data_IF_372701286624
#
_entry.id   IF_372701286624
#
_cell.length_a   1.000
_cell.length_b   1.000
_cell.length_c   1.000
_cell.angle_alpha   90.00
_cell.angle_beta   90.00
_cell.angle_gamma   90.00
#
_symmetry.space_group_name_H-M   'P 1'
#
loop_
_entity.id
_entity.type
_entity.pdbx_description
1 polymer ?
#
# COMPACT_ATOMS: atom_id res chain seq x y z
N UNK A 1 29.75 -15.76 3.91
CA UNK A 1 28.77 -16.11 4.77
C UNK A 1 27.35 -15.67 4.25
N UNK A 2 26.46 -16.41 3.99
CA UNK A 2 25.34 -15.95 3.65
C UNK A 2 24.11 -15.39 4.73
N UNK A 3 24.49 -14.41 4.37
CA UNK A 3 23.52 -13.01 5.31
C UNK A 3 22.21 -13.69 5.26
N UNK A 4 21.94 -14.22 6.31
CA UNK A 4 20.64 -14.83 6.91
C UNK A 4 19.71 -13.72 6.81
N UNK A 5 19.06 -13.21 5.92
CA UNK A 5 17.62 -12.40 6.71
C UNK A 5 16.93 -12.91 7.19
N UNK A 6 16.90 -12.13 8.70
CA UNK A 6 16.28 -12.60 10.04
C UNK A 6 14.66 -12.12 9.13
N UNK A 7 14.04 -13.50 8.63
CA UNK A 7 12.74 -12.86 8.43
C UNK A 7 12.25 -12.51 9.55
N UNK A 8 12.11 -11.52 10.97
CA UNK A 8 11.61 -10.98 11.86
C UNK A 8 11.85 -9.69 11.70
N UNK A 9 12.14 -8.70 11.42
CA UNK A 9 12.63 -7.29 10.84
C UNK A 9 12.24 -6.64 10.00
N UNK A 10 11.21 -7.25 8.47
CA UNK A 10 10.81 -6.62 7.59
C UNK A 10 9.54 -5.86 7.70
N UNK A 11 9.46 -4.68 7.29
CA UNK A 11 8.32 -3.61 7.25
C UNK A 11 8.07 -3.28 5.66
N UNK A 12 7.02 -3.20 5.54
CA UNK A 12 6.80 -2.40 4.13
C UNK A 12 6.72 -0.90 4.31
N UNK A 13 7.32 -0.63 3.55
CA UNK A 13 7.02 1.00 3.56
C UNK A 13 6.67 1.82 2.23
N UNK A 14 5.45 2.29 1.67
CA UNK A 14 4.98 2.93 0.62
C UNK A 14 5.31 4.83 1.30
N UNK A 15 5.70 5.24 -0.48
CA UNK A 15 5.72 6.61 0.09
C UNK A 15 4.84 7.40 -0.81
N UNK A 16 4.16 8.39 -0.09
CA UNK A 16 2.58 8.85 -0.54
C UNK A 16 2.90 10.29 0.02
N UNK A 17 2.56 10.86 -1.48
CA UNK A 17 1.98 12.46 -1.47
C UNK A 17 1.45 12.51 -2.74
N UNK A 18 1.17 14.32 -2.62
CA UNK A 18 1.10 14.58 -3.69
C UNK A 18 2.25 14.43 -5.20
N UNK A 19 1.47 14.70 -6.73
CA UNK A 19 2.26 14.99 -7.94
C UNK A 19 3.56 15.67 -7.72
N UNK A 20 4.80 15.30 -8.05
CA UNK A 20 5.73 16.38 -8.39
C UNK A 20 6.67 16.65 -6.65
N UNK A 21 5.90 16.41 -5.88
CA UNK A 21 6.84 16.14 -4.51
C UNK A 21 7.43 15.61 -4.15
N UNK A 22 8.47 14.92 -5.32
CA UNK A 22 9.51 14.08 -5.56
C UNK A 22 9.91 12.79 -4.62
N UNK A 23 8.38 12.13 -4.50
CA UNK A 23 8.71 10.56 -4.16
C UNK A 23 9.69 9.74 -4.56
N UNK A 24 9.62 9.50 -5.67
CA UNK A 24 10.69 9.03 -7.01
C UNK A 24 12.01 9.17 -6.86
N UNK A 25 12.36 10.71 -6.65
CA UNK A 25 13.73 10.93 -6.44
C UNK A 25 14.30 10.69 -4.67
N UNK A 26 13.04 11.00 -4.02
CA UNK A 26 13.49 10.44 -2.64
C UNK A 26 13.67 8.91 -2.41
N UNK A 27 13.10 7.79 -2.89
CA UNK A 27 13.69 6.55 -3.49
C UNK A 27 14.73 6.38 -3.68
N UNK A 28 14.95 6.99 -4.70
CA UNK A 28 16.19 6.66 -5.57
C UNK A 28 17.43 7.32 -4.34
N UNK A 29 17.08 8.64 -3.58
CA UNK A 29 18.66 9.10 -2.55
C UNK A 29 18.73 8.20 -1.79
N UNK A 30 17.09 7.40 -1.37
CA UNK A 30 17.37 6.41 0.11
C UNK A 30 18.30 5.43 -0.65
N UNK A 31 17.75 4.60 -1.48
CA UNK A 31 19.04 3.69 -2.34
C UNK A 31 20.28 3.99 -2.38
N UNK A 32 20.90 5.08 -2.95
CA UNK A 32 22.29 5.45 -2.82
C UNK A 32 22.85 5.57 -1.44
N UNK A 33 22.15 6.40 -0.88
CA UNK A 33 22.97 6.91 0.50
C UNK A 33 22.98 5.23 1.20
N UNK A 34 22.03 4.21 1.44
CA UNK A 34 22.67 3.05 1.65
C UNK A 34 23.19 2.10 1.53
N UNK A 35 23.37 2.10 -0.21
CA UNK A 35 24.37 1.30 -1.12
C UNK A 35 25.66 1.48 -0.75
N UNK A 36 26.30 2.94 0.09
CA UNK A 36 27.13 3.07 -0.05
C UNK A 36 27.59 2.71 1.70
N UNK A 37 26.79 1.71 2.37
CA UNK A 37 27.11 1.31 3.72
C UNK A 37 26.92 -0.14 2.93
N UNK A 38 26.34 -0.41 1.94
CA UNK A 38 26.49 -1.85 1.53
C UNK A 38 25.25 -2.46 2.13
N UNK A 39 23.79 -1.80 2.62
CA UNK A 39 22.78 -2.35 3.23
C UNK A 39 21.33 -1.86 1.81
N UNK A 40 21.89 -1.57 0.47
CA UNK A 40 21.40 -1.37 -0.44
C UNK A 40 21.34 -1.33 -1.88
N UNK A 41 21.00 -1.96 -2.99
CA UNK A 41 21.08 -1.87 -4.38
C UNK A 41 21.03 -0.51 -4.95
N UNK A 42 21.83 0.03 -5.10
CA UNK A 42 21.56 1.46 -5.64
C UNK A 42 20.45 1.28 -7.06
N UNK A 43 19.07 2.40 -7.17
CA UNK A 43 18.50 2.04 -8.55
C UNK A 43 17.88 3.22 -8.61
N UNK A 44 18.74 3.65 -10.02
CA UNK A 44 18.50 5.33 -10.69
C UNK A 44 16.86 5.42 -10.87
N UNK A 45 16.63 6.60 -10.80
CA UNK A 45 15.47 7.50 -10.76
C UNK A 45 14.76 6.62 -12.11
N UNK A 46 15.22 6.56 -13.16
CA UNK A 46 15.05 5.96 -14.51
C UNK A 46 15.14 4.83 -14.39
N UNK A 47 15.36 3.86 -13.46
CA UNK A 47 14.87 2.58 -13.26
C UNK A 47 14.32 2.00 -12.16
N UNK A 48 13.33 3.67 -11.64
CA UNK A 48 12.43 2.81 -10.82
C UNK A 48 10.99 3.62 -11.35
N UNK A 49 11.29 4.54 -12.21
CA UNK A 49 10.54 4.60 -13.61
C UNK A 49 10.47 4.40 -14.95
N UNK A 50 10.26 2.58 -15.16
CA UNK A 50 10.75 2.09 -15.92
C UNK A 50 10.15 2.02 -17.30
N UNK A 51 8.48 2.52 -16.89
CA UNK A 51 7.78 2.62 -18.26
C UNK A 51 8.06 3.40 -19.01
N UNK A 52 7.80 2.95 -20.25
CA UNK A 52 8.31 4.22 -21.42
C UNK A 52 7.09 5.43 -21.36
N UNK A 53 5.35 4.72 -20.83
CA UNK A 53 4.98 6.13 -20.72
C UNK A 53 5.53 7.09 -19.52
N UNK A 54 5.98 6.59 -18.53
CA UNK A 54 6.42 6.91 -17.60
C UNK A 54 7.35 7.97 -17.82
N UNK A 55 8.53 7.46 -18.32
CA UNK A 55 9.81 8.58 -19.18
C UNK A 55 8.95 9.47 -19.85
N UNK A 56 8.46 9.49 -20.81
CA UNK A 56 7.48 10.27 -21.57
C UNK A 56 6.79 11.22 -20.70
N UNK A 57 6.18 10.84 -19.67
CA UNK A 57 5.01 11.80 -19.20
C UNK A 57 5.52 12.52 -17.77
N UNK A 58 7.09 11.84 -17.24
CA UNK A 58 7.35 12.51 -16.12
C UNK A 58 6.46 12.03 -14.97
N UNK A 59 6.47 11.02 -14.73
CA UNK A 59 4.86 10.80 -13.85
C UNK A 59 4.79 9.10 -13.55
N UNK A 60 4.90 9.08 -12.46
CA UNK A 60 4.73 7.27 -12.11
C UNK A 60 3.72 6.59 -11.82
N UNK A 61 3.30 5.72 -12.97
CA UNK A 61 1.80 5.13 -13.11
C UNK A 61 1.94 3.93 -12.61
N UNK A 62 3.30 2.78 -12.02
CA UNK A 62 3.49 1.52 -11.75
C UNK A 62 3.61 1.67 -10.33
N UNK A 63 3.28 0.57 -9.46
CA UNK A 63 3.88 1.01 -8.30
C UNK A 63 5.31 0.10 -8.56
N UNK A 64 6.37 0.55 -7.79
CA UNK A 64 8.23 -0.04 -8.01
C UNK A 64 8.07 -0.57 -6.57
N UNK A 65 8.21 -1.50 -6.92
CA UNK A 65 9.32 -1.96 -5.84
C UNK A 65 10.93 -2.21 -5.39
N UNK A 66 10.65 -1.66 -4.50
CA UNK A 66 12.65 -1.49 -4.29
C UNK A 66 13.30 -1.53 -2.55
N UNK A 67 14.37 -2.52 -2.62
CA UNK A 67 14.63 -2.75 -1.61
C UNK A 67 15.93 -2.64 -0.96
N UNK A 68 16.54 -2.52 0.67
CA UNK A 68 16.80 -1.23 1.60
C UNK A 68 17.15 -1.91 2.89
N UNK A 69 18.44 -1.99 3.45
CA UNK A 69 18.44 -2.92 4.71
C UNK A 69 18.87 -1.71 5.77
N UNK A 70 18.60 -1.46 7.09
CA UNK A 70 19.52 -0.79 8.34
C UNK A 70 19.70 -1.59 8.73
N UNK A 71 20.88 -1.43 9.79
CA UNK A 71 21.99 -2.23 11.03
C UNK A 71 19.93 -3.11 11.71
N UNK A 72 18.85 -2.39 11.95
CA UNK A 72 17.87 -2.84 12.66
C UNK A 72 16.93 -3.09 11.58
N UNK A 73 16.66 -3.20 10.62
CA UNK A 73 15.41 -3.83 9.86
C UNK A 73 15.62 -3.98 8.53
N UNK A 74 14.80 -4.74 7.40
CA UNK A 74 14.94 -4.41 6.08
C UNK A 74 13.51 -4.13 5.45
N UNK A 75 13.44 -3.40 4.54
CA UNK A 75 12.68 -2.62 4.01
C UNK A 75 12.17 -3.15 2.86
N UNK A 76 11.30 -3.48 2.11
CA UNK A 76 10.53 -3.01 1.15
C UNK A 76 9.57 -2.07 0.58
N UNK A 77 10.46 -1.50 -0.11
CA UNK A 77 9.70 -0.05 -0.46
C UNK A 77 8.84 0.30 -1.82
N UNK A 78 7.68 0.50 -1.50
CA UNK A 78 6.85 0.22 -2.81
C UNK A 78 6.59 2.14 -2.89
N UNK A 79 7.44 3.04 -4.17
CA UNK A 79 6.93 3.65 -4.91
C UNK A 79 5.67 4.02 -5.65
N UNK A 80 4.52 4.82 -4.50
CA UNK A 80 3.08 4.68 -5.35
C UNK A 80 2.75 6.48 -5.89
N UNK A 81 2.25 6.02 -7.13
CA UNK A 81 2.00 7.13 -7.85
C UNK A 81 0.96 8.18 -7.16
N UNK A 82 1.27 9.46 -7.41
CA UNK A 82 0.69 10.16 -6.61
C UNK A 82 -0.75 11.26 -7.40
N UNK A 83 -0.58 10.48 -8.46
CA UNK A 83 -1.43 11.43 -9.91
C UNK A 83 -3.29 10.92 -9.60
N UNK A 84 -3.86 11.44 -9.55
CA UNK A 84 -5.44 11.48 -9.14
C UNK A 84 -5.67 10.49 -9.53
N UNK A 85 -6.03 9.71 -11.10
CA UNK A 85 -6.25 9.13 -12.02
C UNK A 85 -5.22 7.69 -11.74
N UNK A 86 -4.04 7.63 -11.10
CA UNK A 86 -3.40 6.05 -10.60
C UNK A 86 -3.43 5.91 -9.02
N UNK A 87 -4.39 6.57 -8.06
CA UNK A 87 -4.55 6.43 -6.91
C UNK A 87 -4.86 4.71 -6.98
N UNK A 88 -5.77 4.18 -7.76
CA UNK A 88 -6.22 2.43 -7.96
C UNK A 88 -4.94 1.77 -6.98
N UNK A 89 -3.68 2.25 -7.96
CA UNK A 89 -2.24 1.37 -8.10
C UNK A 89 -1.87 1.41 -6.54
N UNK A 90 -1.94 2.96 -5.87
CA UNK A 90 -1.73 3.23 -4.71
C UNK A 90 -2.69 2.51 -3.70
N UNK A 91 -4.01 2.62 -3.62
CA UNK A 91 -4.57 1.65 -2.44
C UNK A 91 -4.30 0.07 -2.30
N UNK A 92 -4.20 -0.35 -3.93
CA UNK A 92 -3.02 -1.75 -3.66
C UNK A 92 -1.87 -1.77 -3.16
N UNK A 93 -0.89 -1.03 -3.32
CA UNK A 93 0.15 -0.92 -2.56
C UNK A 93 0.22 -0.44 -1.07
N UNK A 94 -0.81 0.08 -0.88
CA UNK A 94 -1.50 0.89 0.43
C UNK A 94 -2.14 -0.62 1.06
N UNK A 95 -2.32 -1.45 0.75
CA UNK A 95 -3.05 -2.39 1.53
C UNK A 95 -1.66 -3.50 2.07
N UNK A 96 -0.57 -3.26 1.86
CA UNK A 96 0.51 -3.55 2.29
C UNK A 96 0.98 -2.96 3.28
N UNK A 97 0.91 -1.74 3.72
CA UNK A 97 1.54 -0.73 4.67
C UNK A 97 1.89 -1.26 5.97
N UNK A 98 2.47 -1.22 6.78
CA UNK A 98 3.20 -1.57 8.02
C UNK A 98 3.14 -0.13 9.12
N UNK A 99 3.58 0.70 7.89
CA UNK A 99 4.32 2.61 8.12
C UNK A 99 3.85 3.17 7.06
N UNK A 100 4.21 4.50 6.87
CA UNK A 100 4.49 5.04 5.57
C UNK A 100 4.98 6.15 5.73
N UNK A 101 5.64 6.54 4.46
CA UNK A 101 6.56 8.13 4.50
C UNK A 101 5.35 8.85 3.74
N UNK A 102 4.83 9.97 3.85
CA UNK A 102 4.34 10.59 3.04
C UNK A 102 5.46 12.03 2.96
N UNK A 103 5.30 12.00 1.72
CA UNK A 103 6.09 13.54 0.92
C UNK A 103 5.43 14.65 0.51
N UNK A 104 5.74 15.62 1.07
CA UNK A 104 5.63 17.12 1.20
C UNK A 104 6.00 17.92 0.70
N UNK A 105 6.14 18.76 -0.43
CA UNK A 105 7.09 19.95 -1.28
C UNK A 105 7.18 20.89 0.25
N UNK A 106 7.90 21.53 0.36
CA UNK A 106 8.28 22.72 0.96
C UNK A 106 7.83 23.98 0.24
N UNK A 107 7.90 23.96 -0.70
CA UNK A 107 6.88 25.02 -1.89
C UNK A 107 5.85 25.08 -1.71
N UNK A 108 5.13 24.03 -1.56
CA UNK A 108 3.81 24.03 -2.44
C UNK A 108 2.54 23.40 -0.71
N UNK A 109 3.49 22.92 0.06
CA UNK A 109 2.67 22.42 1.27
C UNK A 109 1.59 21.18 1.27
N UNK A 110 0.49 21.14 2.02
CA UNK A 110 -0.28 20.32 1.45
C UNK A 110 -1.16 20.54 0.84
N UNK A 111 -0.88 19.51 -0.51
CA UNK A 111 -1.98 19.45 -1.32
C UNK A 111 -3.16 18.62 -1.16
N UNK A 112 -4.21 18.09 -2.22
CA UNK A 112 -5.40 17.80 -2.19
C UNK A 112 -4.88 16.25 -2.07
N UNK A 113 -4.46 15.76 -2.95
CA UNK A 113 -3.59 14.53 -2.75
C UNK A 113 -3.11 13.92 -1.55
N UNK A 114 -2.43 14.78 -1.03
CA UNK A 114 -1.58 15.06 0.86
C UNK A 114 -2.66 14.51 1.89
N UNK A 115 -3.85 14.78 1.55
CA UNK A 115 -5.29 14.81 2.27
C UNK A 115 -5.71 13.41 1.75
N UNK A 116 -6.29 13.41 0.85
CA UNK A 116 -6.81 11.71 0.12
C UNK A 116 -6.11 10.93 0.31
N UNK A 117 -4.58 10.90 0.25
CA UNK A 117 -3.30 9.69 0.84
C UNK A 117 -3.63 9.68 2.55
N UNK A 118 -3.57 10.57 3.12
CA UNK A 118 -3.34 10.52 4.75
C UNK A 118 -5.02 9.67 4.67
N UNK A 119 -6.27 10.12 4.24
CA UNK A 119 -7.13 9.63 4.82
C UNK A 119 -7.40 8.04 3.88
N UNK A 120 -6.99 7.67 2.97
CA UNK A 120 -6.83 6.08 2.40
C UNK A 120 -5.94 5.49 3.79
N UNK A 121 -5.06 6.01 4.06
CA UNK A 121 -3.85 5.41 4.74
C UNK A 121 -4.43 5.53 6.05
N UNK A 122 -5.11 5.81 6.84
CA UNK A 122 -5.93 5.75 7.69
C UNK A 122 -6.85 4.49 7.59
N UNK A 123 -7.36 4.41 6.36
CA UNK A 123 -8.90 3.48 6.44
C UNK A 123 -8.10 1.86 6.52
N UNK A 124 -7.37 1.75 5.65
CA UNK A 124 -6.38 1.00 5.48
C UNK A 124 -5.74 0.02 6.96
N UNK A 125 -5.81 1.19 7.78
CA UNK A 125 -5.30 0.74 8.88
C UNK A 125 -4.08 1.18 9.44
N UNK A 126 -3.47 2.13 8.42
CA UNK A 126 -2.14 2.57 9.03
C UNK A 126 -2.00 3.16 10.57
N UNK A 127 -1.22 3.34 11.38
CA UNK A 127 -1.17 3.82 12.61
C UNK A 127 -0.21 4.85 12.54
N UNK A 128 1.10 4.60 12.05
CA UNK A 128 2.30 5.96 11.93
C UNK A 128 2.58 5.86 10.91
N UNK A 129 3.03 7.06 10.42
CA UNK A 129 3.96 7.71 9.63
C UNK A 129 4.68 8.86 9.70
N UNK A 130 5.98 8.58 8.88
CA UNK A 130 6.88 9.95 8.87
C UNK A 130 7.09 10.63 7.82
N UNK A 131 6.82 12.26 8.19
CA UNK A 131 6.98 13.01 7.07
C UNK A 131 8.06 13.53 6.56
N UNK A 132 8.31 13.53 5.15
CA UNK A 132 9.43 14.02 5.05
C UNK A 132 9.02 15.24 3.49
N UNK A 133 9.59 16.63 4.33
CA UNK A 133 9.17 17.89 4.02
C UNK A 133 11.09 17.90 2.67
N UNK A 134 10.12 17.75 1.40
CA UNK A 134 10.83 17.54 0.40
C UNK A 134 11.41 19.15 -0.32
N UNK A 135 12.72 19.20 -1.17
CA UNK A 135 13.08 20.70 -2.16
C UNK A 135 12.95 22.01 -1.00
N UNK A 136 13.82 21.38 0.30
CA UNK A 136 14.42 22.31 0.97
C UNK A 136 15.58 23.84 0.96
N UNK A 137 16.10 23.09 -0.55
CA UNK A 137 17.14 23.84 -1.35
C UNK A 137 16.53 24.27 -2.11
N UNK A 138 15.41 24.79 -2.36
CA UNK A 138 15.05 25.91 -3.32
C UNK A 138 14.13 27.41 -2.26
N UNK A 139 14.06 26.78 -0.68
CA UNK A 139 13.09 27.72 0.49
C UNK A 139 14.82 28.51 0.80
N UNK A 140 14.20 29.81 0.83
CA UNK A 140 15.90 30.58 1.48
C UNK A 140 14.47 31.31 2.90
N UNK A 141 13.50 31.13 2.96
CA UNK A 141 12.75 32.25 4.37
C UNK A 141 12.77 30.64 4.93
N UNK A 142 13.39 30.61 6.38
CA UNK A 142 12.71 29.60 7.20
C UNK A 142 11.41 29.61 7.94
N UNK A 143 10.78 30.99 7.97
CA UNK A 143 9.37 30.67 8.54
C UNK A 143 8.78 30.33 7.90
N UNK A 144 8.65 29.96 6.48
CA UNK A 144 7.86 29.24 5.42
C UNK A 144 8.31 27.62 5.89
N UNK A 145 9.44 26.82 6.35
CA UNK A 145 9.59 25.73 6.61
C UNK A 145 8.91 25.80 7.80
N UNK A 146 8.85 26.24 8.43
CA UNK A 146 8.20 26.20 10.14
C UNK A 146 6.31 26.40 9.66
N UNK A 147 5.58 26.89 9.11
CA UNK A 147 4.58 27.10 8.18
C UNK A 147 4.22 25.71 7.72
N UNK A 148 4.69 24.64 6.52
CA UNK A 148 4.68 23.76 6.56
C UNK A 148 4.80 22.62 7.34
N UNK A 149 5.75 22.93 8.31
CA UNK A 149 5.59 21.85 9.33
C UNK A 149 4.52 22.00 10.17
N UNK A 150 3.84 23.06 10.66
CA UNK A 150 2.89 23.25 11.40
C UNK A 150 1.37 22.85 10.85
N UNK A 151 1.24 22.80 9.99
CA UNK A 151 -0.02 22.61 8.87
C UNK A 151 -0.06 20.83 7.93
N UNK A 152 1.19 20.52 8.69
CA UNK A 152 1.28 19.08 8.21
C UNK A 152 0.62 18.63 9.69
N UNK A 153 1.60 19.42 10.51
CA UNK A 153 0.86 18.76 12.53
C UNK A 153 -0.73 18.60 12.29
N UNK A 154 -1.29 19.48 12.00
CA UNK A 154 -2.17 20.31 12.40
C UNK A 154 -3.56 18.96 11.18
N UNK A 155 -3.14 19.03 9.99
CA UNK A 155 -3.33 17.83 9.25
C UNK A 155 -3.09 16.19 9.36
N UNK A 156 -2.27 16.03 10.03
CA UNK A 156 -2.33 14.43 10.58
C UNK A 156 -2.96 14.03 11.46
N UNK A 157 -3.29 15.30 12.49
CA UNK A 157 -4.24 15.75 13.38
C UNK A 157 -5.57 15.42 13.37
N UNK A 158 -6.27 16.30 12.21
CA UNK A 158 -7.47 15.99 11.66
C UNK A 158 -8.12 14.72 10.94
N UNK A 159 -6.97 14.03 10.51
CA UNK A 159 -7.04 12.43 9.74
C UNK A 159 -6.40 11.27 10.94
N UNK A 160 -6.65 11.79 12.14
CA UNK A 160 -6.53 11.12 13.46
C UNK A 160 -4.94 9.91 13.53
N UNK A 161 -4.43 10.62 12.98
CA UNK A 161 -2.46 10.30 13.33
C UNK A 161 -2.17 10.92 14.61
N UNK A 162 -1.04 11.40 15.35
CA UNK A 162 -0.21 11.52 15.60
C UNK A 162 0.40 13.09 15.57
N UNK A 163 0.27 13.88 15.40
CA UNK A 163 0.83 15.15 14.71
C UNK A 163 1.52 15.79 15.64
N UNK A 164 1.45 15.73 16.41
CA UNK A 164 2.66 15.80 17.76
C UNK A 164 3.93 15.95 17.87
N UNK A 165 3.77 14.20 17.93
CA UNK A 165 5.14 13.36 17.87
C UNK A 165 5.60 12.49 16.88
N UNK A 166 4.58 12.69 15.65
CA UNK A 166 5.07 12.04 14.12
C UNK A 166 6.30 12.67 14.17
N UNK A 167 7.34 12.24 13.40
CA UNK A 167 8.71 12.52 12.99
C UNK A 167 8.75 13.58 11.37
N UNK A 168 8.91 14.78 11.61
CA UNK A 168 8.81 15.31 10.21
C UNK A 168 10.71 15.88 10.11
N UNK A 169 10.97 15.56 8.79
CA UNK A 169 12.70 15.57 8.67
C UNK A 169 12.67 16.51 7.43
N UNK A 170 13.08 17.45 7.34
CA UNK A 170 13.09 18.47 6.67
C UNK A 170 14.37 18.29 5.30
N UNK A 171 14.41 18.21 4.60
CA UNK A 171 15.44 17.78 3.46
C UNK A 171 15.32 18.08 1.80
N UNK A 172 16.48 17.58 1.15
CA UNK A 172 16.05 17.96 -0.02
C UNK A 172 16.84 16.18 -0.55
N UNK A 173 16.28 15.91 -1.53
CA UNK A 173 16.22 14.46 -1.79
C UNK A 173 16.98 14.75 -3.07
N UNK A 174 17.14 15.66 -3.68
CA UNK A 174 17.43 15.81 -5.26
C UNK A 174 18.96 16.33 -4.16
N UNK A 175 19.02 16.80 -3.43
CA UNK A 175 20.52 17.18 -2.74
C UNK A 175 20.98 16.18 -2.44
N UNK A 176 20.67 15.48 -2.31
CA UNK A 176 20.94 13.86 -1.61
C UNK A 176 21.84 12.88 -2.95
N UNK A 177 20.12 13.07 -3.98
CA UNK A 177 20.82 11.90 -4.99
C UNK A 177 22.05 12.47 -5.72
N UNK A 178 22.31 13.86 -5.79
CA UNK A 178 23.70 14.58 -6.30
C UNK A 178 24.66 14.15 -5.74
N UNK A 179 24.71 14.30 -4.74
CA UNK A 179 25.71 14.25 -3.74
C UNK A 179 26.43 15.70 -3.24
N UNK A 180 25.47 17.00 -3.22
CA UNK A 180 25.28 18.09 -2.75
C UNK A 180 24.68 18.25 -1.99
N UNK A 181 25.53 19.38 -0.73
CA UNK A 181 24.45 20.17 0.37
C UNK A 181 24.40 19.04 1.56
N UNK A 182 25.22 18.08 2.28
CA UNK A 182 25.07 16.95 2.99
C UNK A 182 24.32 17.13 4.20
N UNK A 183 24.35 18.50 4.31
CA UNK A 183 23.34 18.83 5.55
C UNK A 183 21.76 18.91 5.77
N UNK A 184 21.19 19.23 4.14
CA UNK A 184 19.97 19.26 3.58
C UNK A 184 19.86 17.79 3.11
N UNK A 185 20.90 17.27 2.56
CA UNK A 185 20.77 15.84 1.61
C UNK A 185 20.97 14.99 2.23
N UNK A 186 22.09 14.28 2.53
CA UNK A 186 22.65 12.99 2.68
C UNK A 186 22.25 12.67 4.23
N UNK A 187 22.52 13.61 5.54
CA UNK A 187 22.68 13.60 6.26
C UNK A 187 21.07 13.71 6.94
N UNK A 188 19.73 14.15 6.15
CA UNK A 188 18.48 14.45 6.10
C UNK A 188 17.79 12.78 5.90
N UNK A 189 18.48 12.41 4.61
CA UNK A 189 18.03 10.95 4.43
C UNK A 189 18.70 9.87 5.79
N UNK A 190 19.59 10.04 6.42
CA UNK A 190 20.26 9.14 7.05
C UNK A 190 19.41 9.22 8.87
N UNK A 191 18.56 10.79 8.96
CA UNK A 191 17.65 10.78 9.96
C UNK A 191 16.29 10.28 9.57
N UNK A 192 15.64 10.42 8.73
CA UNK A 192 14.56 9.94 7.73
C UNK A 192 14.46 8.47 7.76
N UNK A 193 15.68 7.96 8.01
CA UNK A 193 15.86 6.25 7.37
C UNK A 193 15.92 5.94 9.27
N UNK A 194 16.69 6.71 10.44
CA UNK A 194 16.75 6.91 11.33
C UNK A 194 14.87 6.82 12.54
N UNK A 195 14.52 7.86 11.57
CA UNK A 195 13.22 7.88 12.11
C UNK A 195 12.22 6.76 11.97
N UNK A 196 12.36 6.33 10.69
CA UNK A 196 11.42 5.31 10.31
C UNK A 196 12.10 4.09 11.07
N UNK A 197 13.08 4.17 11.38
CA UNK A 197 13.94 2.59 12.36
C UNK A 197 13.08 2.64 13.78
N UNK A 198 12.90 4.00 14.57
CA UNK A 198 12.99 4.12 15.69
C UNK A 198 11.29 4.17 15.61
N UNK A 199 10.58 5.08 14.84
CA UNK A 199 9.22 5.66 15.28
C UNK A 199 8.19 4.80 14.73
N UNK A 200 8.33 3.84 13.25
CA UNK A 200 7.26 3.10 13.09
C UNK A 200 7.29 1.40 13.34
N UNK A 201 6.05 1.04 14.03
CA UNK A 201 5.90 -0.02 15.26
C UNK A 201 6.39 -1.41 13.80
N UNK A 202 6.85 -2.54 14.00
CA UNK A 202 7.21 -3.75 13.71
C UNK A 202 5.75 -3.75 13.91
N UNK A 203 5.06 -4.56 12.48
CA UNK A 203 3.40 -4.67 12.82
C UNK A 203 3.57 -5.81 12.81
N UNK A 204 2.49 -6.90 14.37
CA UNK A 204 2.57 -7.77 14.95
C UNK A 204 2.14 -8.93 13.86
N UNK A 205 3.02 -9.61 13.74
CA UNK A 205 2.51 -11.01 12.62
C UNK A 205 1.45 -11.84 13.30
N UNK A 206 0.24 -12.33 12.68
CA UNK A 206 -0.56 -13.61 13.36
C UNK A 206 0.08 -14.63 12.80
N UNK A 207 1.44 -14.99 13.52
CA UNK A 207 1.78 -16.63 12.83
C UNK A 207 0.90 -17.68 12.98
N UNK A 208 -0.06 -17.66 14.00
CA UNK A 208 -0.78 -18.75 14.15
C UNK A 208 -1.96 -18.72 14.18
N UNK A 209 -2.34 -18.22 13.01
CA UNK A 209 -3.64 -17.77 12.59
C UNK A 209 -3.34 -18.46 11.17
N UNK A 210 -4.25 -18.93 10.43
CA UNK A 210 -4.24 -20.05 9.20
C UNK A 210 -3.83 -18.79 7.82
N UNK A 211 -2.92 -19.51 7.25
CA UNK A 211 -1.66 -18.84 6.07
C UNK A 211 -2.55 -18.00 5.33
N UNK A 212 -2.67 -16.83 4.85
CA UNK A 212 -3.12 -16.08 3.62
C UNK A 212 -2.41 -15.40 3.45
N UNK A 213 -2.19 -15.60 1.95
CA UNK A 213 -1.17 -14.34 0.84
C UNK A 213 -2.57 -13.97 -0.34
N UNK A 214 -2.01 -12.82 -0.79
CA UNK A 214 -2.92 -11.93 -1.13
C UNK A 214 -2.24 -11.30 -2.55
N UNK A 215 -2.84 -11.93 -3.52
CA UNK A 215 -2.15 -12.18 -5.03
C UNK A 215 -1.95 -10.78 -5.53
N UNK A 216 -1.50 -10.11 -6.29
CA UNK A 216 -0.76 -8.68 -6.64
C UNK A 216 -0.47 -8.75 -8.14
N UNK A 217 -0.06 -10.50 -8.59
CA UNK A 217 0.74 -10.45 -9.61
C UNK A 217 1.02 -12.32 -10.19
N UNK A 218 0.98 -12.25 -11.05
CA UNK A 218 0.78 -13.63 -11.76
C UNK A 218 2.04 -13.56 -13.02
N UNK A 219 2.96 -14.67 -12.62
CA UNK A 219 3.85 -14.59 -13.99
C UNK A 219 3.80 -16.46 -14.28
N UNK A 220 4.41 -16.54 -15.18
CA UNK A 220 5.05 -17.99 -15.87
C UNK A 220 6.65 -17.85 -15.91
N UNK A 221 6.97 -18.41 -14.71
CA UNK A 221 8.55 -18.84 -15.46
C UNK A 221 9.08 -20.15 -15.97
N UNK A 222 9.50 -19.87 -16.84
CA UNK A 222 9.91 -20.87 -18.17
C UNK A 222 10.31 -21.95 -17.13
N UNK A 223 10.28 -23.38 -17.63
CA UNK A 223 10.96 -24.36 -17.05
C UNK A 223 10.09 -25.32 -15.48
N UNK A 224 9.57 -23.55 -14.84
CA UNK A 224 9.32 -23.66 -13.38
C UNK A 224 7.87 -24.15 -12.94
N UNK A 225 6.94 -22.71 -14.08
CA UNK A 225 5.63 -22.95 -13.75
C UNK A 225 4.92 -21.79 -13.57
N UNK A 226 3.86 -21.53 -13.07
CA UNK A 226 3.37 -20.39 -12.90
C UNK A 226 4.06 -19.98 -10.94
N UNK A 227 4.37 -18.52 -10.85
CA UNK A 227 4.42 -18.00 -9.82
C UNK A 227 3.48 -16.84 -9.54
N UNK A 228 3.17 -16.74 -8.33
CA UNK A 228 2.23 -15.53 -7.96
C UNK A 228 2.94 -14.88 -6.84
N UNK A 229 3.09 -13.81 -7.25
CA UNK A 229 3.52 -12.48 -6.19
C UNK A 229 2.74 -11.90 -5.40
N UNK A 230 2.77 -12.08 -4.23
CA UNK A 230 2.15 -11.31 -2.85
C UNK A 230 2.30 -11.58 -1.37
N UNK A 231 1.81 -10.74 -1.04
CA UNK A 231 2.26 -10.51 0.63
C UNK A 231 1.44 -11.09 1.46
N UNK A 232 1.79 -11.99 2.71
CA UNK A 232 1.55 -13.09 3.15
C UNK A 232 1.29 -12.35 4.16
N UNK A 233 -0.58 -12.17 4.23
CA UNK A 233 -1.12 -10.89 5.50
C UNK A 233 -0.79 -11.84 6.45
N UNK A 234 -1.21 -13.12 7.13
CA UNK A 234 -1.08 -13.88 8.34
C UNK A 234 -0.59 -15.56 8.42
N UNK A 235 -0.12 -16.36 8.92
CA UNK A 235 -0.01 -17.82 8.95
C UNK A 235 0.94 -17.61 8.59
N UNK A 236 1.67 -18.84 8.38
CA UNK A 236 2.90 -19.35 8.26
C UNK A 236 2.37 -20.66 6.95
N UNK A 237 3.00 -20.97 6.54
CA UNK A 237 2.87 -21.65 4.94
C UNK A 237 4.85 -22.20 4.56
N UNK A 238 4.97 -23.44 4.27
CA UNK A 238 5.84 -24.23 4.25
C UNK A 238 6.01 -24.69 2.81
N UNK A 239 6.98 -24.28 2.06
CA UNK A 239 7.57 -25.33 0.61
C UNK A 239 6.86 -27.31 1.25
N UNK A 240 5.96 -27.37 -0.06
CA UNK A 240 4.95 -28.64 -0.08
C UNK A 240 3.66 -28.41 0.93
N UNK A 241 3.46 -27.26 1.26
CA UNK A 241 2.21 -27.17 1.86
C UNK A 241 1.35 -27.31 0.69
N UNK A 242 -0.20 -27.77 0.98
CA UNK A 242 -1.32 -27.84 0.03
C UNK A 242 -2.04 -26.52 0.66
N UNK A 243 -2.47 -25.90 -0.63
CA UNK A 243 -3.20 -24.59 -0.40
C UNK A 243 -4.10 -24.22 -1.32
N UNK A 244 -5.30 -23.66 -0.62
CA UNK A 244 -6.84 -23.07 -1.72
C UNK A 244 -6.47 -21.76 -2.28
N UNK A 245 -6.82 -21.33 -3.19
CA UNK A 245 -7.05 -20.07 -4.41
C UNK A 245 -8.51 -19.98 -4.16
N UNK A 246 -8.15 -18.92 -3.63
CA UNK A 246 -10.37 -18.43 -3.78
C UNK A 246 -10.47 -17.07 -4.09
N UNK A 247 -11.74 -16.45 -4.82
CA UNK A 247 -12.05 -15.51 -5.42
C UNK A 247 -12.62 -15.50 -6.91
N UNK A 248 -12.93 -14.25 -7.36
CA UNK A 248 -13.48 -14.52 -8.26
C UNK A 248 -14.42 -15.69 -9.74
N UNK A 249 -14.96 -16.38 -8.58
CA UNK A 249 -15.71 -17.57 -8.93
C UNK A 249 -14.75 -18.76 -8.65
N UNK A 250 -13.56 -18.93 -8.31
CA UNK A 250 -12.50 -19.83 -8.32
C UNK A 250 -12.14 -20.12 -7.23
N UNK A 251 -12.36 -21.49 -7.21
CA UNK A 251 -11.80 -22.33 -5.97
C UNK A 251 -10.79 -23.06 -6.38
N UNK A 252 -9.92 -23.24 -6.13
CA UNK A 252 -8.55 -24.50 -6.90
C UNK A 252 -7.68 -24.66 -5.58
N UNK A 253 -7.13 -26.08 -5.71
CA UNK A 253 -6.26 -27.11 -4.89
C UNK A 253 -5.23 -26.99 -5.28
N UNK A 254 -4.05 -26.54 -4.51
CA UNK A 254 -2.69 -26.91 -5.27
C UNK A 254 -1.78 -26.85 -4.26
N UNK A 255 -0.53 -27.77 -4.80
CA UNK A 255 0.90 -27.62 -3.57
C UNK A 255 1.95 -25.91 -4.06
N UNK A 256 2.22 -25.72 -3.05
CA UNK A 256 3.25 -24.99 -2.72
C UNK A 256 4.41 -25.11 -3.14
N UNK A 257 5.22 -25.29 -4.33
CA UNK A 257 6.36 -26.41 -4.27
C UNK A 257 7.66 -24.63 -4.59
N UNK A 258 7.54 -24.05 -4.32
CA UNK A 258 8.41 -23.03 -4.04
C UNK A 258 8.39 -21.72 -3.57
N UNK A 259 9.15 -21.31 -2.73
CA UNK A 259 8.63 -20.06 -2.31
C UNK A 259 10.39 -19.15 -2.03
N UNK A 260 10.03 -18.00 -3.04
CA UNK A 260 11.13 -17.26 -3.23
C UNK A 260 10.68 -16.07 -2.75
N UNK A 261 11.79 -15.25 -1.88
CA UNK A 261 11.78 -13.52 -1.59
C UNK A 261 13.15 -12.79 -1.76
N UNK A 262 12.96 -11.85 -2.38
CA UNK A 262 14.39 -11.27 -2.95
C UNK A 262 15.55 -12.25 -4.24
N UNK A 263 14.84 -12.75 -4.74
CA UNK A 263 15.83 -14.01 -5.50
C UNK A 263 16.23 -15.04 -4.76
N UNK A 264 15.99 -15.31 -3.27
CA UNK A 264 16.36 -16.00 -2.50
C UNK A 264 15.40 -17.05 -1.92
N UNK A 265 15.52 -18.59 -2.21
CA UNK A 265 14.61 -19.58 -2.11
C UNK A 265 14.48 -20.02 -0.44
N UNK A 266 13.32 -19.70 -0.58
CA UNK A 266 13.31 -20.01 1.30
C UNK A 266 12.55 -22.06 1.73
N UNK A 267 12.34 -22.30 2.63
CA UNK A 267 11.92 -23.34 3.42
C UNK A 267 10.57 -22.76 3.26
N UNK A 268 10.38 -21.63 4.16
CA UNK A 268 9.06 -20.97 4.95
C UNK A 268 8.53 -20.11 4.29
N UNK A 269 7.47 -19.38 4.42
CA UNK A 269 7.16 -17.92 4.25
C UNK A 269 6.05 -17.84 5.63
N UNK A 270 5.99 -16.24 6.03
CA UNK A 270 5.41 -15.90 7.26
C UNK A 270 4.56 -14.53 7.21
N UNK A 271 3.86 -14.51 8.05
CA UNK A 271 3.16 -13.12 7.92
C UNK A 271 3.67 -11.73 7.96
N UNK A 272 4.04 -10.97 7.14
CA UNK A 272 4.84 -9.88 6.75
C UNK A 272 5.35 -10.26 5.40
N UNK A 273 6.02 -11.29 4.74
CA UNK A 273 6.64 -11.62 3.98
C UNK A 273 5.96 -11.19 2.06
N UNK A 274 6.57 -10.49 1.56
CA UNK A 274 6.29 -10.09 0.05
C UNK A 274 7.22 -11.88 -0.48
N UNK A 275 6.62 -12.47 -1.11
CA UNK A 275 7.12 -13.55 -1.75
C UNK A 275 6.48 -13.93 -3.26
N UNK A 276 7.52 -14.88 -3.79
CA UNK A 276 7.25 -15.63 -5.35
C UNK A 276 6.51 -16.90 -4.57
N UNK A 277 5.24 -17.60 -4.60
CA UNK A 277 4.94 -18.64 -4.50
C UNK A 277 4.96 -19.73 -6.14
N UNK A 278 5.75 -20.34 -6.12
CA UNK A 278 5.78 -21.29 -7.01
C UNK A 278 4.32 -22.44 -7.13
N UNK A 279 3.52 -22.09 -7.79
CA UNK A 279 1.58 -23.23 -7.85
C UNK A 279 2.47 -24.63 -8.66
N UNK A 280 1.92 -25.46 -8.18
CA UNK A 280 1.74 -27.11 -8.68
C UNK A 280 0.91 -26.96 -9.83
N UNK A 281 1.10 -27.11 -10.94
CA UNK A 281 -0.09 -27.87 -12.32
C UNK A 281 -1.01 -26.85 -12.07
N UNK A 282 -0.88 -25.14 -11.94
CA UNK A 282 -1.68 -24.50 -11.85
C UNK A 282 -1.21 -23.38 -13.17
N UNK A 283 -2.42 -22.89 -14.11
CA UNK A 283 -1.85 -22.67 -15.24
C UNK A 283 -2.14 -20.88 -14.85
N UNK A 284 -0.92 -19.70 -15.48
CA UNK A 284 -1.48 -18.18 -15.57
C UNK A 284 -2.88 -17.55 -16.00
N UNK A 285 -3.78 -18.61 -16.56
CA UNK A 285 -5.44 -18.04 -17.41
C UNK A 285 -6.22 -18.41 -16.19
N UNK A 286 -5.92 -19.37 -15.11
CA UNK A 286 -6.45 -19.93 -14.36
C UNK A 286 -6.58 -19.46 -12.77
N UNK A 287 -5.73 -18.23 -12.59
CA UNK A 287 -5.67 -17.50 -11.33
C UNK A 287 -5.54 -15.75 -12.38
N UNK A 288 -5.67 -14.96 -10.90
CA UNK A 288 -5.45 -13.78 -11.77
C UNK A 288 -5.15 -13.01 -9.82
N UNK A 289 -4.75 -11.29 -10.34
CA UNK A 289 -4.54 -10.58 -9.25
C UNK A 289 -6.02 -10.16 -8.21
N UNK A 290 -5.92 -10.06 -7.46
CA UNK A 290 -6.99 -10.14 -6.73
C UNK A 290 -8.07 -11.94 -6.08
N UNK A 291 -7.44 -12.50 -6.18
CA UNK A 291 -7.17 -13.34 -5.34
C UNK A 291 -6.52 -13.67 -4.68
N UNK A 292 -6.86 -15.04 -3.48
CA UNK A 292 -5.91 -15.07 -2.42
C UNK A 292 -5.50 -16.30 -1.98
N UNK A 293 -4.46 -16.92 -1.78
CA UNK A 293 -3.85 -18.06 -1.57
C UNK A 293 -4.19 -18.25 0.01
N UNK A 294 -4.69 -19.35 0.78
CA UNK A 294 -5.15 -19.46 1.81
C UNK A 294 -4.78 -21.36 1.95
N UNK A 295 -4.73 -21.04 3.69
CA UNK A 295 -4.62 -22.74 3.99
C UNK A 295 -6.31 -23.26 3.76
N UNK A 296 -5.71 -24.05 3.32
CA UNK A 296 -7.28 -25.00 3.03
C UNK A 296 -8.47 -25.00 3.83
N UNK A 297 -9.96 -24.21 3.46
CA UNK A 297 -10.58 -24.54 4.04
C UNK A 297 -10.80 -23.32 5.20
N UNK A 298 -9.66 -22.87 5.45
CA UNK A 298 -9.94 -21.37 6.16
C UNK A 298 -10.27 -20.48 6.07
N UNK A 299 -10.99 -20.30 5.07
CA UNK A 299 -11.81 -19.19 4.69
C UNK A 299 -12.70 -19.50 3.33
N UNK A 300 -14.04 -19.08 3.42
CA UNK A 300 -15.00 -19.05 2.52
C UNK A 300 -14.87 -17.39 1.14
N UNK A 301 -15.39 -18.11 0.15
CA UNK A 301 -15.50 -17.32 -1.03
C UNK A 301 -17.50 -16.87 -0.65
N UNK A 302 -17.22 -15.31 -0.59
CA UNK A 302 -18.99 -14.90 -0.90
C UNK A 302 -19.30 -13.88 -1.43
N UNK A 303 -21.28 -13.92 -1.47
CA UNK A 303 -21.21 -13.42 -2.67
C UNK A 303 -22.24 -12.06 -2.25
N UNK A 304 -22.48 -12.19 -0.60
CA UNK A 304 -23.43 -10.96 -0.33
C UNK A 304 -22.75 -10.81 1.42
N UNK A 305 -23.03 -9.89 1.61
CA UNK A 305 -21.79 -9.39 3.03
C UNK A 305 -22.31 -8.17 2.88
N UNK A 306 -22.94 -7.58 4.38
CA UNK A 306 -23.43 -6.84 5.21
C UNK A 306 -22.44 -6.30 5.74
N UNK A 307 -21.68 -4.71 5.34
CA UNK A 307 -21.11 -3.45 6.16
C UNK A 307 -21.66 -2.48 6.64
N UNK A 308 -21.19 -1.86 7.57
CA UNK A 308 -21.04 -0.13 7.94
C UNK A 308 -19.70 0.30 6.71
N UNK A 309 -20.70 1.56 6.55
CA UNK A 309 -20.06 1.98 5.45
C UNK A 309 -20.16 3.56 5.69
N UNK A 310 -18.61 4.37 6.21
CA UNK A 310 -18.84 5.66 5.91
C UNK A 310 -18.86 6.46 4.67
N UNK A 311 -20.18 7.10 4.01
CA UNK A 311 -19.44 8.06 2.94
C UNK A 311 -19.08 9.59 3.09
N UNK A 312 -17.68 9.16 1.86
CA UNK A 312 -17.22 10.31 2.36
C UNK A 312 -17.82 11.68 1.53
N UNK A 313 -17.35 13.26 2.15
CA UNK A 313 -18.14 14.50 2.00
C UNK A 313 -17.18 14.68 0.78
N UNK A 314 -17.85 16.14 -0.06
CA UNK A 314 -16.88 16.52 -0.98
C UNK A 314 -15.71 17.34 -0.42
N UNK A 315 -15.58 17.54 1.09
CA UNK A 315 -14.61 18.30 1.45
C UNK A 315 -13.33 17.40 1.40
N UNK A 316 -13.88 15.97 1.96
CA UNK A 316 -13.12 14.58 2.01
C UNK A 316 -12.22 14.44 0.76
N UNK A 317 -12.80 14.78 -0.62
CA UNK A 317 -12.39 13.95 -1.64
C UNK A 317 -13.85 13.28 -1.88
N UNK A 318 -14.23 12.94 -1.14
CA UNK A 318 -15.45 11.85 -1.79
C UNK A 318 -16.52 12.69 -2.93
N UNK A 319 -17.94 12.20 -2.60
CA UNK A 319 -19.25 12.84 -3.47
C UNK A 319 -19.52 13.70 -2.90
N UNK A 320 -20.39 14.63 -4.37
CA UNK A 320 -21.09 16.01 -3.91
C UNK A 320 -22.40 15.43 -3.87
N UNK A 321 -23.14 14.35 -4.60
CA UNK A 321 -24.58 14.19 -4.73
C UNK A 321 -24.37 13.01 -4.00
N UNK A 322 -26.10 12.79 -3.22
CA UNK A 322 -26.60 11.48 -2.88
C UNK A 322 -26.64 10.20 -3.64
N UNK A 323 -26.46 9.25 -3.15
CA UNK A 323 -26.98 8.19 -3.59
C UNK A 323 -27.72 7.02 -3.16
N UNK A 324 -28.73 6.59 -4.25
CA UNK A 324 -29.83 5.50 -4.00
C UNK A 324 -29.08 4.13 -3.95
N UNK A 325 -30.74 2.84 -3.63
CA UNK A 325 -30.15 1.45 -3.66
C UNK A 325 -30.08 1.12 -5.01
N UNK A 326 -29.15 0.24 -5.13
CA UNK A 326 -28.85 -0.37 -6.42
C UNK A 326 -27.73 0.25 -7.04
N UNK A 327 -26.86 1.36 -6.17
CA UNK A 327 -26.02 1.86 -7.09
C UNK A 327 -24.75 1.10 -6.74
N UNK A 328 -23.99 1.32 -7.87
CA UNK A 328 -23.00 0.25 -8.24
C UNK A 328 -21.38 0.92 -8.47
N UNK A 329 -20.78 0.95 -7.32
CA UNK A 329 -19.09 1.59 -6.84
C UNK A 329 -18.66 0.08 -7.27
N UNK A 330 -16.90 0.35 -7.54
CA UNK A 330 -16.12 -0.66 -7.32
C UNK A 330 -15.66 -0.74 -5.99
N UNK A 331 -15.27 -1.85 -5.44
CA UNK A 331 -15.21 -2.14 -4.20
C UNK A 331 -13.56 -2.79 -4.30
N UNK A 332 -12.82 -2.21 -3.29
CA UNK A 332 -11.58 -2.01 -3.41
C UNK A 332 -11.27 -2.53 -2.18
N UNK A 333 -10.96 -4.40 -1.79
CA UNK A 333 -10.44 -5.33 -0.98
C UNK A 333 -8.67 -6.45 -0.86
N UNK A 334 -8.28 -5.91 -0.31
CA UNK A 334 -6.84 -6.11 -0.63
C UNK A 334 -6.61 -5.80 -1.59
N UNK A 335 -6.11 -6.47 -2.76
CA UNK A 335 -5.84 -6.33 -4.31
C UNK A 335 -6.72 -6.93 -5.31
N UNK A 336 -7.71 -6.78 -4.91
CA UNK A 336 -8.91 -7.27 -5.44
C UNK A 336 -9.55 -5.93 -6.31
N UNK A 337 -10.19 -5.59 -7.26
CA UNK A 337 -11.23 -4.87 -7.92
C UNK A 337 -12.57 -5.22 -8.12
N UNK A 338 -13.85 -5.02 -7.62
CA UNK A 338 -15.13 -5.94 -7.92
C UNK A 338 -15.88 -4.73 -8.16
N UNK A 339 -16.66 -5.19 -8.71
CA UNK A 339 -18.05 -4.44 -8.95
C UNK A 339 -18.98 -4.98 -7.89
N UNK A 340 -19.63 -3.84 -7.30
CA UNK A 340 -20.54 -4.44 -6.16
C UNK A 340 -21.90 -3.73 -6.71
N UNK A 341 -23.38 -3.85 -6.04
CA UNK A 341 -24.39 -3.63 -6.06
C UNK A 341 -24.43 -2.93 -4.04
N UNK A 342 -25.00 -2.00 -4.03
CA UNK A 342 -25.70 -1.56 -2.50
C UNK A 342 -26.91 -1.80 -2.45
N UNK A 343 -27.41 -2.67 -1.75
CA UNK A 343 -28.64 -2.24 -1.44
C UNK A 343 -28.85 -2.24 0.36
N UNK A 344 -30.37 -1.88 0.02
CA UNK A 344 -30.37 -1.95 2.21
C UNK A 344 -31.10 -3.34 2.22
N UNK A 345 -30.50 -3.55 4.07
CA UNK A 345 -30.94 -4.64 4.59
C UNK A 345 -32.29 -4.93 4.56
N UNK A 346 -33.03 -6.53 4.40
CA UNK A 346 -34.08 -6.39 4.41
C UNK A 346 -35.04 -6.19 5.41
N UNK A 347 -36.51 -5.13 5.36
CA UNK A 347 -36.87 -4.87 6.08
C UNK A 347 -36.95 -3.45 6.73
N UNK A 348 -35.86 -2.70 6.09
CA UNK A 348 -35.75 -1.35 6.12
C UNK A 348 -36.95 -0.52 5.62
N UNK A 349 -37.21 0.47 6.27
CA UNK A 349 -38.48 1.41 5.88
C UNK A 349 -37.92 2.43 4.76
N UNK A 350 -39.18 2.60 3.82
CA UNK A 350 -39.12 3.30 2.33
C UNK A 350 -37.35 2.94 2.02
N UNK A 351 -37.17 1.97 1.46
CA UNK A 351 -35.54 1.66 1.07
C UNK A 351 -35.88 2.16 -0.20
N UNK A 352 -37.00 2.07 -1.09
CA UNK A 352 -36.77 2.51 -2.29
C UNK A 352 -36.34 4.15 -2.58
N UNK A 353 -36.94 4.79 -1.59
CA UNK A 353 -37.01 6.54 -1.45
C UNK A 353 -35.80 6.81 -0.60
N UNK A 354 -35.16 6.16 0.05
CA UNK A 354 -34.56 6.61 1.34
C UNK A 354 -32.80 6.81 0.27
N UNK A 355 -32.44 8.15 0.26
CA UNK A 355 -31.16 8.25 -0.07
C UNK A 355 -30.08 8.48 1.30
N UNK A 356 -28.51 8.12 0.32
CA UNK A 356 -27.53 8.05 1.44
C UNK A 356 -27.04 9.53 0.74
N UNK A 357 -26.35 10.24 1.96
CA UNK A 357 -26.14 11.91 2.04
C UNK A 357 -24.47 11.42 2.03
N UNK A 358 -23.87 12.51 1.81
CA UNK A 358 -22.18 12.52 1.45
C UNK A 358 -21.88 12.98 2.80
N UNK A 359 -21.32 12.03 3.88
CA UNK A 359 -21.32 12.38 5.67
C UNK A 359 -21.79 11.25 6.12
N UNK A 360 -23.01 10.60 5.46
CA UNK A 360 -23.21 9.56 6.71
C UNK A 360 -22.77 8.14 7.23
N UNK A 361 -23.04 7.61 7.91
CA UNK A 361 -22.67 6.27 8.08
C UNK A 361 -23.84 5.64 7.97
N UNK A 362 -23.99 4.53 7.00
CA UNK A 362 -25.18 3.78 6.85
C UNK A 362 -24.36 1.81 6.49
N UNK A 363 -25.59 0.94 7.48
CA UNK A 363 -25.35 -0.49 7.17
C UNK A 363 -26.14 -0.66 5.67
N UNK A 364 -25.10 -1.51 5.35
CA UNK A 364 -25.60 -1.63 3.96
C UNK A 364 -25.54 -3.33 3.79
N UNK A 365 -26.15 -3.55 2.33
CA UNK A 365 -25.76 -5.20 1.99
C UNK A 365 -25.09 -4.93 0.86
N UNK A 366 -24.29 -5.42 0.36
CA UNK A 366 -22.85 -5.35 -0.79
C UNK A 366 -23.25 -6.87 -1.35
N UNK A 367 -23.36 -6.73 -2.66
CA UNK A 367 -23.73 -7.62 -3.21
C UNK A 367 -22.29 -7.78 -4.65
N UNK A 368 -21.17 -8.33 -4.57
CA UNK A 368 -20.26 -8.40 -5.64
C UNK A 368 -20.61 -8.85 -6.87
N UNK A 369 -20.04 -8.68 -7.97
CA UNK A 369 -20.45 -9.34 -9.16
C UNK A 369 -19.59 -11.08 -9.50
N UNK A 370 -18.64 -10.96 -8.53
CA UNK A 370 -17.92 -11.82 -8.37
C UNK A 370 -18.07 -12.34 -7.00
N UNK A 371 -17.78 -13.41 -6.56
CA UNK A 371 -17.75 -13.84 -4.77
C UNK A 371 -16.00 -13.27 -4.51
N UNK A 372 -15.96 -12.58 -3.28
CA UNK A 372 -14.62 -12.13 -2.72
C UNK A 372 -14.64 -13.54 -1.52
N UNK A 373 -13.32 -13.51 -1.47
CA UNK A 373 -12.83 -14.06 -0.11
C UNK A 373 -12.38 -12.64 0.87
N UNK A 374 -13.71 -12.67 2.09
CA UNK A 374 -13.79 -12.31 3.31
C UNK A 374 -14.33 -12.62 4.50
N UNK A 375 -13.64 -11.71 5.28
CA UNK A 375 -13.96 -12.40 6.46
C UNK A 375 -14.56 -11.06 7.25
N UNK A 376 -15.32 -11.77 8.63
CA UNK A 376 -16.04 -10.46 9.27
C UNK A 376 -15.10 -9.47 9.84
N UNK A 377 -15.26 -7.98 10.04
CA UNK A 377 -14.13 -7.32 10.66
C UNK A 377 -13.47 -6.44 9.67
N UNK A 378 -13.22 -7.40 8.10
CA UNK A 378 -12.03 -6.87 7.22
C UNK A 378 -12.70 -5.75 6.93
N UNK A 379 -11.72 -4.52 6.40
CA UNK A 379 -11.98 -3.36 6.46
C UNK A 379 -12.20 -3.19 4.33
N UNK A 380 -12.45 -2.20 4.05
CA UNK A 380 -12.34 -1.79 1.53
C UNK A 380 -12.99 -0.39 1.80
N UNK A 381 -12.65 -0.19 0.83
CA UNK A 381 -12.92 0.96 -0.03
C UNK A 381 -13.88 0.97 -0.82
N UNK A 382 -14.67 1.62 -1.09
CA UNK A 382 -15.76 1.70 -2.26
C UNK A 382 -15.22 2.96 -3.08
N UNK A 383 -15.19 3.20 -4.55
CA UNK A 383 -14.92 3.80 -5.25
C UNK A 383 -15.80 4.29 -6.77
N UNK A 384 -15.52 5.03 -7.35
CA UNK A 384 -16.23 5.72 -8.43
C UNK A 384 -15.93 6.78 -8.74
N UNK A 385 -15.57 7.01 -10.17
CA UNK A 385 -15.30 8.16 -11.33
C UNK A 385 -13.94 8.45 -11.03
N UNK A 386 -13.26 7.82 -10.35
CA UNK A 386 -12.01 7.91 -9.86
C UNK A 386 -11.69 8.59 -8.19
N UNK A 387 -12.74 9.13 -7.67
CA UNK A 387 -13.10 8.86 -6.69
C UNK A 387 -13.66 7.96 -5.36
N UNK A 388 -12.88 8.75 -3.91
CA UNK A 388 -12.98 7.00 -3.16
C UNK A 388 -14.86 7.48 -2.60
#
# INVERSE_FOLDING_TARGET
MATSISHELSIFIPLVGHVDHGKTTLTAAITKVLSERGGAKFTDYAEIDKAPEEKARGITINSSHVEYETDNRHYGHIDCPGHADYIKNMITGAAQMDGGIIVVSATDGQMPQTREHLLLARQIGVKKLVVFINKVDVITDPEMLELVDMEMRDLLTTYNFDGENTPVIMGSALSALEGKNPEIGVDKINELVKACDEWLDLPPRDLEKPFILSIEDVFTVPGRGTVVVGRAERGVCRKGDEVEILGYGTKLKTTLTGIEMFHKELERAEAGDNMGALLRGIKKEQIRRGQVIIAPGSMKSVKKFQAQLYILTKDEGGRYTPFMQHYRPQLFLRTADITIALSWPEGTADADDKMVMPGDNVEMVCSPVHDVALEPGMRFTLREGGKT
#
